data_IF_406061702351
#
_entry.id   IF_406061702351
#
_cell.length_a   1.000
_cell.length_b   1.000
_cell.length_c   1.000
_cell.angle_alpha   90.00
_cell.angle_beta   90.00
_cell.angle_gamma   90.00
#
_symmetry.space_group_name_H-M   'P 1'
#
loop_
_entity.id
_entity.type
_entity.pdbx_description
1 polymer ?
#
# COMPACT_ATOMS: atom_id res chain seq x y z
N UNK A 1 0.59 24.13 6.05
CA UNK A 1 0.74 23.75 4.70
C UNK A 1 -0.33 23.97 4.38
N UNK A 2 -0.34 24.67 2.76
CA UNK A 2 -1.95 24.96 2.66
C UNK A 2 -2.38 23.85 1.96
N UNK A 3 -3.70 24.03 1.69
CA UNK A 3 -4.55 22.55 1.96
C UNK A 3 -4.29 21.77 0.62
N UNK A 4 -3.90 22.75 -0.73
CA UNK A 4 -4.01 22.43 -1.99
C UNK A 4 -2.05 21.63 -2.36
N UNK A 5 -1.39 21.85 -1.32
CA UNK A 5 -0.34 21.56 -1.09
C UNK A 5 -0.31 19.80 -0.74
N UNK A 6 -1.15 19.97 0.41
CA UNK A 6 -1.13 18.32 1.32
C UNK A 6 -1.87 17.51 0.16
N UNK A 7 -3.04 18.01 0.09
CA UNK A 7 -3.67 17.55 -1.41
C UNK A 7 -2.84 16.62 -2.54
N UNK A 8 -1.80 17.89 -2.97
CA UNK A 8 -0.92 17.04 -4.02
C UNK A 8 0.03 16.09 -3.39
N UNK A 9 0.41 16.43 -2.23
CA UNK A 9 1.34 15.64 -2.01
C UNK A 9 0.62 14.37 -1.66
N UNK A 10 -0.65 14.29 -1.06
CA UNK A 10 -1.35 12.90 -0.47
C UNK A 10 -1.49 12.29 -2.46
N UNK A 11 -1.91 12.53 -3.06
CA UNK A 11 -2.40 12.34 -4.31
C UNK A 11 -0.58 11.17 -4.74
N UNK A 12 0.20 12.13 -4.93
CA UNK A 12 1.63 11.44 -5.63
C UNK A 12 2.19 10.52 -4.44
N UNK A 13 2.07 10.26 -3.49
CA UNK A 13 2.54 9.41 -2.15
C UNK A 13 1.08 8.50 -2.61
N UNK A 14 0.06 8.58 -2.64
CA UNK A 14 -0.85 7.10 -3.64
C UNK A 14 -0.57 6.68 -4.32
N UNK A 15 -0.40 7.36 -5.32
CA UNK A 15 0.04 6.98 -6.77
C UNK A 15 1.20 6.28 -7.14
N UNK A 16 2.42 6.83 -5.71
CA UNK A 16 3.90 5.95 -5.73
C UNK A 16 3.47 4.79 -4.69
N UNK A 17 2.45 4.87 -4.13
CA UNK A 17 2.25 3.38 -2.92
C UNK A 17 1.53 2.66 -4.04
N UNK A 18 0.40 3.09 -4.79
CA UNK A 18 0.07 1.69 -5.32
C UNK A 18 1.60 1.19 -7.02
N UNK A 19 1.89 1.82 -7.46
CA UNK A 19 3.04 1.86 -8.41
C UNK A 19 4.54 0.54 -7.73
N UNK A 20 4.63 0.86 -5.72
CA UNK A 20 5.28 -0.04 -5.43
C UNK A 20 4.99 -1.20 -5.44
N UNK A 21 3.34 -1.36 -5.36
CA UNK A 21 2.60 -3.15 -5.10
C UNK A 21 2.74 -3.65 -6.12
N UNK A 22 2.91 -3.16 -7.63
CA UNK A 22 2.70 -3.71 -8.63
C UNK A 22 4.02 -4.94 -8.85
N UNK A 23 4.90 -4.60 -8.30
CA UNK A 23 6.16 -5.78 -8.67
C UNK A 23 6.56 -6.50 -7.52
N UNK A 24 5.90 -6.62 -6.00
CA UNK A 24 5.99 -7.13 -5.47
C UNK A 24 4.94 -8.09 -5.32
N UNK A 25 3.68 -7.94 -5.93
CA UNK A 25 2.47 -8.46 -5.88
C UNK A 25 3.18 -10.34 -5.98
N UNK A 26 2.37 -11.30 -5.31
CA UNK A 26 2.98 -12.20 -4.71
C UNK A 26 3.04 -13.22 -6.35
N UNK A 27 4.14 -14.14 -6.80
CA UNK A 27 4.68 -14.75 -7.55
C UNK A 27 4.54 -14.14 -8.84
N UNK A 28 4.99 -13.02 -8.96
CA UNK A 28 5.63 -12.40 -9.82
C UNK A 28 6.98 -11.40 -10.09
N UNK A 29 6.87 -10.49 -10.20
CA UNK A 29 8.07 -9.24 -10.94
C UNK A 29 9.42 -10.33 -9.56
N UNK A 30 9.26 -9.25 -8.58
CA UNK A 30 10.09 -9.63 -7.67
C UNK A 30 10.31 -10.20 -6.33
N UNK A 31 8.22 -10.88 -6.05
CA UNK A 31 8.33 -11.62 -5.06
C UNK A 31 8.16 -13.13 -6.23
N UNK A 32 9.60 -13.97 -6.55
CA UNK A 32 9.38 -15.35 -7.39
C UNK A 32 9.54 -16.52 -6.36
N UNK A 33 8.66 -16.18 -5.08
CA UNK A 33 8.81 -17.64 -4.28
C UNK A 33 7.58 -18.53 -4.83
N UNK A 34 7.41 -19.78 -4.84
CA UNK A 34 6.76 -20.34 -5.25
C UNK A 34 5.58 -20.69 -3.76
N UNK A 35 3.94 -19.96 -4.31
CA UNK A 35 2.96 -20.12 -3.40
C UNK A 35 1.65 -21.22 -3.71
N UNK A 36 2.50 -22.15 -4.77
CA UNK A 36 1.28 -23.38 -4.69
C UNK A 36 1.22 -24.27 -3.85
N UNK A 37 2.13 -24.19 -2.62
CA UNK A 37 1.64 -24.88 -0.85
C UNK A 37 0.81 -24.14 -0.84
N UNK A 38 0.06 -23.21 -0.70
CA UNK A 38 -1.22 -22.30 0.04
C UNK A 38 -2.32 -22.58 -0.83
N UNK A 39 -3.71 -22.96 0.04
CA UNK A 39 -4.68 -23.05 -0.41
C UNK A 39 -4.79 -21.46 -1.02
N UNK A 40 -5.44 -22.17 -2.81
CA UNK A 40 -5.96 -21.27 -3.56
C UNK A 40 -6.49 -19.74 -3.11
N UNK A 41 -7.51 -20.09 -2.21
CA UNK A 41 -8.46 -18.87 -1.57
C UNK A 41 -7.76 -18.16 -1.01
N UNK A 42 -6.59 -18.45 -0.12
CA UNK A 42 -5.99 -17.90 0.61
C UNK A 42 -4.74 -16.68 -0.16
N UNK A 43 -4.27 -17.15 -1.02
CA UNK A 43 -3.50 -16.62 -2.29
C UNK A 43 -4.50 -15.71 -3.24
N UNK A 44 -5.60 -16.23 -3.72
CA UNK A 44 -6.30 -15.35 -4.42
C UNK A 44 -6.97 -13.91 -3.44
N UNK A 45 -7.54 -13.86 -2.43
CA UNK A 45 -7.90 -13.43 -1.48
C UNK A 45 -7.18 -11.87 -1.10
N UNK A 46 -5.42 -12.58 -0.85
CA UNK A 46 -4.48 -11.25 -0.66
C UNK A 46 -3.91 -10.67 -1.71
N UNK A 47 -4.49 -11.41 -3.11
CA UNK A 47 -4.45 -10.64 -4.39
C UNK A 47 -5.20 -9.72 -4.76
N UNK A 48 -6.20 -10.30 -4.25
CA UNK A 48 -7.39 -9.00 -4.59
C UNK A 48 -7.25 -8.33 -3.93
N UNK A 49 -7.20 -8.15 -2.45
CA UNK A 49 -7.26 -7.37 -1.18
C UNK A 49 -5.97 -5.96 -2.15
N UNK A 50 -4.57 -6.53 -2.70
CA UNK A 50 -3.56 -5.63 -2.71
C UNK A 50 -4.30 -4.75 -4.13
N UNK A 51 -4.63 -5.63 -4.75
CA UNK A 51 -5.47 -5.03 -5.67
C UNK A 51 -6.54 -3.99 -5.77
N UNK A 52 -7.06 -4.43 -5.05
CA UNK A 52 -8.45 -3.28 -4.18
C UNK A 52 -7.59 -2.13 -3.98
N UNK A 53 -6.28 -2.28 -2.64
CA UNK A 53 -5.54 -1.31 -2.54
C UNK A 53 -5.23 -0.28 -3.53
N UNK A 54 -3.97 -0.93 -4.05
CA UNK A 54 -3.72 -0.14 -5.50
C UNK A 54 -4.79 1.06 -6.43
N UNK A 55 -5.71 0.08 -6.70
CA UNK A 55 -6.73 1.04 -7.06
C UNK A 55 -7.46 2.04 -6.71
N UNK A 56 -7.73 1.70 -5.69
CA UNK A 56 -8.40 2.68 -4.83
C UNK A 56 -7.45 3.53 -4.45
N UNK A 57 -5.95 3.75 -4.30
CA UNK A 57 -5.09 4.46 -4.34
C UNK A 57 -5.46 5.22 -5.54
N UNK A 58 -5.40 4.77 -6.88
CA UNK A 58 -5.20 6.16 -7.97
C UNK A 58 -6.57 6.82 -7.82
N UNK A 59 -7.88 6.34 -7.40
CA UNK A 59 -9.01 6.88 -7.51
C UNK A 59 -9.38 7.74 -6.28
N UNK A 60 -8.63 7.86 -5.19
CA UNK A 60 -8.66 8.65 -3.63
C UNK A 60 -7.70 9.60 -4.10
N UNK A 61 -6.53 9.53 -4.91
CA UNK A 61 -5.19 10.44 -5.44
C UNK A 61 -6.32 11.30 -6.69
N UNK A 62 -6.96 10.86 -7.28
CA UNK A 62 -8.04 11.73 -8.30
C UNK A 62 -8.84 12.54 -7.50
N UNK A 63 -9.65 12.29 -6.70
CA UNK A 63 -10.25 13.02 -5.60
C UNK A 63 -9.41 14.23 -4.46
N UNK A 64 -8.66 13.36 -4.17
CA UNK A 64 -7.20 14.97 -3.57
C UNK A 64 -6.90 15.93 -4.08
N UNK A 65 -6.56 15.56 -5.79
CA UNK A 65 -6.47 16.86 -6.76
C UNK A 65 -7.65 17.85 -7.21
N UNK A 66 -8.89 16.92 -7.10
CA UNK A 66 -10.01 17.65 -6.93
C UNK A 66 -10.90 18.43 -6.03
N UNK A 67 -9.95 18.28 -4.47
CA UNK A 67 -9.90 19.68 -3.71
C UNK A 67 -11.05 18.61 -2.92
N UNK A 68 -11.37 17.46 -3.36
CA UNK A 68 -12.17 16.82 -1.67
C UNK A 68 -12.09 16.41 -0.93
N UNK A 69 -12.44 17.14 0.64
CA UNK A 69 -12.07 16.94 1.76
C UNK A 69 -12.07 15.23 2.04
N UNK A 70 -12.85 15.00 2.29
CA UNK A 70 -13.21 13.41 2.35
C UNK A 70 -11.91 12.36 2.02
N UNK A 71 -11.12 12.87 0.74
CA UNK A 71 -10.32 11.88 0.74
C UNK A 71 -9.21 11.98 1.36
N UNK A 72 -8.94 12.72 2.49
CA UNK A 72 -7.82 12.46 3.67
C UNK A 72 -8.44 12.09 4.14
N UNK A 73 -9.71 11.43 4.53
CA UNK A 73 -10.24 10.47 4.93
C UNK A 73 -9.77 8.87 4.86
N UNK A 74 -9.89 8.67 3.25
CA UNK A 74 -10.21 7.81 2.27
C UNK A 74 -8.08 7.34 2.26
N UNK A 75 -7.68 8.88 2.19
CA UNK A 75 -6.17 8.07 2.19
C UNK A 75 -5.34 7.44 3.42
N UNK A 76 -6.36 8.00 4.70
CA UNK A 76 -5.73 7.67 6.10
C UNK A 76 -5.95 6.28 6.10
N UNK A 77 -7.15 5.64 5.70
CA UNK A 77 -8.14 4.02 5.44
C UNK A 77 -6.76 3.33 5.16
N UNK A 78 -6.74 3.58 3.30
CA UNK A 78 -5.27 3.11 2.72
C UNK A 78 -4.12 2.67 3.10
N UNK A 79 -3.77 4.05 3.73
CA UNK A 79 -2.38 4.18 4.32
C UNK A 79 -2.11 3.05 5.73
N UNK A 80 -3.45 2.85 6.60
CA UNK A 80 -3.56 2.05 7.47
C UNK A 80 -3.74 0.86 6.58
N UNK A 81 -4.36 0.39 5.81
CA UNK A 81 -4.46 -1.16 5.36
C UNK A 81 -3.05 -1.31 4.44
N UNK A 82 -2.02 -0.54 4.00
CA UNK A 82 -0.72 -0.36 3.74
C UNK A 82 0.16 -1.08 4.54
N UNK A 83 -0.07 -0.04 5.81
CA UNK A 83 1.02 -0.58 7.06
C UNK A 83 0.66 -1.48 7.32
N UNK A 84 -0.99 -1.86 7.58
CA UNK A 84 -1.13 -3.70 8.15
C UNK A 84 -0.08 -4.61 7.39
N UNK A 85 -0.57 -4.64 6.09
CA UNK A 85 -0.08 -5.75 5.21
C UNK A 85 1.48 -5.72 5.68
N UNK A 86 2.15 -4.59 5.07
CA UNK A 86 3.77 -4.38 4.92
C UNK A 86 4.00 -5.06 6.44
N UNK A 87 3.25 -4.53 7.44
CA UNK A 87 3.95 -4.38 9.14
C UNK A 87 3.68 -6.03 8.60
N UNK A 88 2.55 -6.76 8.69
CA UNK A 88 2.26 -8.17 8.95
C UNK A 88 3.18 -8.71 8.21
N UNK A 89 3.36 -8.88 7.14
CA UNK A 89 4.35 -9.24 6.14
C UNK A 89 5.77 -9.92 7.06
N UNK A 90 6.25 -8.48 7.25
CA UNK A 90 7.36 -7.96 7.39
C UNK A 90 7.63 -8.55 9.20
N UNK A 91 6.39 -8.78 9.97
CA UNK A 91 6.77 -9.47 11.22
C UNK A 91 6.13 -11.16 11.19
N UNK A 92 6.28 -11.47 9.64
CA UNK A 92 6.10 -12.65 9.32
C UNK A 92 4.90 -13.64 9.68
N UNK A 93 3.69 -12.95 9.99
CA UNK A 93 2.20 -13.07 10.39
C UNK A 93 1.57 -13.76 9.32
N UNK A 94 2.09 -13.66 8.15
CA UNK A 94 1.54 -14.58 7.18
C UNK A 94 2.18 -16.02 7.13
N UNK A 95 1.47 -16.58 6.42
CA UNK A 95 1.98 -18.39 6.00
C UNK A 95 3.18 -17.84 5.44
N UNK A 96 4.33 -18.95 5.86
CA UNK A 96 5.88 -18.58 5.03
C UNK A 96 5.70 -20.02 4.36
N UNK A 97 6.03 -19.65 2.98
CA UNK A 97 6.90 -20.61 2.31
C UNK A 97 8.23 -20.33 2.22
N UNK A 98 8.85 -21.97 2.02
CA UNK A 98 10.24 -22.58 2.48
C UNK A 98 11.12 -21.68 1.99
N UNK A 99 10.78 -21.05 0.28
CA UNK A 99 12.06 -20.40 -0.55
C UNK A 99 12.23 -19.30 0.29
N UNK A 100 13.65 -19.16 0.42
CA UNK A 100 14.06 -17.39 1.15
C UNK A 100 13.49 -16.58 0.44
N UNK A 101 13.04 -15.28 1.29
CA UNK A 101 12.27 -13.88 0.91
C UNK A 101 13.41 -13.49 0.10
N UNK A 102 13.46 -12.57 -0.93
CA UNK A 102 14.04 -12.42 -2.09
C UNK A 102 14.32 -10.91 -1.06
N UNK A 103 16.00 -10.16 -1.22
CA UNK A 103 16.75 -8.96 -0.28
C UNK A 103 15.85 -7.38 -1.39
N UNK A 104 15.71 -7.89 -2.55
CA UNK A 104 14.85 -6.83 -2.88
C UNK A 104 13.37 -6.59 -2.64
N UNK A 105 12.41 -7.51 -2.86
CA UNK A 105 11.13 -7.67 -1.72
C UNK A 105 11.24 -6.63 -0.28
N UNK A 106 11.98 -7.48 0.50
CA UNK A 106 12.55 -6.96 2.15
C UNK A 106 12.37 -5.37 1.59
N UNK A 107 13.11 -4.65 0.70
CA UNK A 107 13.74 -3.45 1.24
C UNK A 107 12.12 -2.90 0.16
N UNK A 108 11.54 -3.29 -0.98
CA UNK A 108 10.34 -2.63 -1.05
C UNK A 108 9.35 -2.51 -0.16
N UNK A 109 9.52 -3.68 0.63
CA UNK A 109 8.34 -3.38 1.77
C UNK A 109 8.48 -2.88 2.84
N UNK A 110 9.84 -2.32 2.75
CA UNK A 110 9.87 -1.52 4.26
C UNK A 110 9.72 -0.04 3.60
N UNK A 111 10.30 0.59 2.15
CA UNK A 111 9.80 1.46 2.06
C UNK A 111 8.58 1.73 1.50
N UNK A 112 7.61 1.20 1.06
CA UNK A 112 6.34 1.20 0.82
C UNK A 112 5.69 1.03 2.62
N UNK A 113 6.00 0.75 3.49
CA UNK A 113 5.59 0.82 4.76
C UNK A 113 6.05 2.08 5.40
N UNK A 114 7.57 2.52 5.28
CA UNK A 114 7.59 3.93 5.31
C UNK A 114 6.36 5.09 4.87
N UNK A 115 6.79 4.92 3.19
CA UNK A 115 5.94 5.73 2.31
C UNK A 115 4.42 5.73 3.24
N UNK A 116 3.35 4.87 3.61
CA UNK A 116 2.44 4.76 3.92
C UNK A 116 2.55 5.35 5.58
N UNK A 117 3.41 5.05 6.40
CA UNK A 117 3.27 5.88 7.39
C UNK A 117 3.51 7.39 6.88
N UNK A 118 4.04 8.13 6.15
CA UNK A 118 3.94 9.67 5.79
C UNK A 118 2.54 9.64 4.87
N UNK A 119 2.49 9.15 4.34
CA UNK A 119 0.73 9.49 3.81
C UNK A 119 -0.54 9.62 5.20
N UNK A 120 -0.33 8.60 6.04
CA UNK A 120 -1.04 8.68 6.87
C UNK A 120 -1.12 9.87 7.94
N UNK A 121 0.54 10.46 8.60
CA UNK A 121 0.76 11.32 9.09
C UNK A 121 0.30 12.68 8.20
N UNK A 122 0.16 12.82 6.86
CA UNK A 122 -0.06 14.01 6.17
C UNK A 122 -1.78 14.03 6.28
N UNK A 123 -2.53 12.80 5.97
CA UNK A 123 -3.61 12.67 5.74
C UNK A 123 -4.45 12.59 7.21
N UNK A 124 -3.89 12.78 7.96
CA UNK A 124 -4.32 13.30 9.61
C UNK A 124 -4.42 14.75 9.44
N UNK A 125 -3.19 15.24 8.89
CA UNK A 125 -3.42 16.96 9.34
C UNK A 125 -4.13 17.58 7.93
N UNK A 126 -4.48 16.69 7.05
CA UNK A 126 -5.63 16.97 5.97
C UNK A 126 -6.89 16.88 6.46
N UNK A 127 -7.36 16.43 7.46
CA UNK A 127 -8.64 16.18 8.12
C UNK A 127 -8.83 16.93 9.16
N UNK A 128 -7.60 17.73 9.46
CA UNK A 128 -7.54 18.66 10.52
C UNK A 128 -8.06 20.29 10.29
N UNK A 129 -7.98 20.49 8.95
CA UNK A 129 -7.43 21.19 8.25
C UNK A 129 -9.19 21.75 7.79
#
# INVERSE_FOLDING_TARGET
MNQSLLATVTAALLVWEALLLIPMVPGKLIDTRDFSPLPRWQYNSFNVYLTSLGLASFVVAGFAMAGQHWAFVAALVLSLGYIAVFAADLGAVFPVVPDPLPVQLLVLEAIALASAGVIAVIAIQGVRL
#
